data_IF_050262055783
#
_entry.id   IF_050262055783
#
_cell.length_a   1.000
_cell.length_b   1.000
_cell.length_c   1.000
_cell.angle_alpha   90.00
_cell.angle_beta   90.00
_cell.angle_gamma   90.00
#
_symmetry.space_group_name_H-M   'P 1'
#
loop_
_entity.id
_entity.type
_entity.pdbx_description
1 polymer ?
#
# COMPACT_ATOMS: atom_id res chain seq x y z
N UNK A 1 -3.34 -2.51 -1.90
CA UNK A 1 -2.25 -2.58 -1.20
C UNK A 1 -2.16 -1.70 -0.22
N UNK A 2 -1.98 -1.91 1.18
CA UNK A 2 -1.59 -1.18 2.30
C UNK A 2 -0.44 0.01 2.86
N UNK A 3 0.49 -0.17 1.48
CA UNK A 3 1.28 0.93 1.91
C UNK A 3 1.08 1.87 1.11
N UNK A 4 0.33 1.97 -0.14
CA UNK A 4 0.12 3.51 -0.54
C UNK A 4 -0.89 4.06 0.25
N UNK A 5 -1.57 3.29 0.86
CA UNK A 5 -2.82 4.32 1.70
C UNK A 5 -1.96 5.27 2.59
N UNK A 6 -0.84 5.34 3.22
CA UNK A 6 -0.08 5.96 4.30
C UNK A 6 0.56 7.02 3.85
N UNK A 7 -0.24 7.13 2.07
CA UNK A 7 0.37 8.28 1.11
C UNK A 7 -0.12 9.01 0.68
N UNK A 8 -1.00 10.68 0.88
CA UNK A 8 -1.60 10.92 -0.31
C UNK A 8 -3.21 11.35 0.96
N UNK A 9 -3.99 12.15 0.49
CA UNK A 9 -5.02 12.83 1.71
C UNK A 9 -5.81 11.96 1.82
N UNK A 10 -5.31 11.50 3.01
CA UNK A 10 -6.45 10.54 4.27
C UNK A 10 -6.76 11.54 5.65
N UNK A 11 -7.63 11.73 5.37
CA UNK A 11 -8.67 12.15 6.42
C UNK A 11 -8.64 11.67 8.12
N UNK A 12 -7.73 10.51 8.20
CA UNK A 12 -7.78 9.31 9.47
C UNK A 12 -6.65 9.27 10.05
N UNK A 13 -5.59 9.83 9.39
CA UNK A 13 -4.02 9.94 10.11
C UNK A 13 -3.12 10.82 8.83
N UNK A 14 -2.70 12.04 9.27
CA UNK A 14 -1.66 12.75 8.58
C UNK A 14 -0.60 12.08 7.58
N UNK A 15 -1.16 11.90 6.48
CA UNK A 15 -0.05 11.26 5.69
C UNK A 15 1.39 11.63 5.27
N UNK A 16 2.20 10.23 5.10
CA UNK A 16 3.39 10.14 4.59
C UNK A 16 3.47 11.18 3.66
N UNK A 17 4.54 12.12 3.10
CA UNK A 17 5.20 12.84 2.03
C UNK A 17 5.94 12.04 1.35
N UNK A 18 5.93 11.60 0.10
CA UNK A 18 6.60 10.43 -0.67
C UNK A 18 8.44 11.96 -0.61
N UNK A 19 7.96 12.55 -1.36
CA UNK A 19 9.16 13.14 -1.18
C UNK A 19 9.91 14.09 -0.10
N UNK A 20 9.13 13.64 1.69
CA UNK A 20 9.63 13.52 2.34
C UNK A 20 10.56 12.39 2.91
N UNK A 21 10.27 11.37 2.69
CA UNK A 21 10.40 10.08 2.77
C UNK A 21 12.05 9.56 2.79
N UNK A 22 11.62 9.97 0.74
CA UNK A 22 12.78 9.31 -0.24
C UNK A 22 13.67 10.91 -0.16
N UNK A 23 13.85 12.01 0.55
CA UNK A 23 14.72 12.99 0.59
C UNK A 23 16.01 12.42 -0.13
N UNK A 24 16.25 13.04 -0.76
CA UNK A 24 17.94 12.60 -1.14
C UNK A 24 17.90 11.26 -1.96
N UNK A 25 17.03 10.71 -2.40
CA UNK A 25 16.96 9.27 -3.37
C UNK A 25 15.93 8.99 -4.37
N UNK A 26 16.49 10.03 -5.53
CA UNK A 26 15.92 10.16 -7.15
C UNK A 26 15.07 8.83 -7.37
N UNK A 27 16.16 8.07 -7.25
CA UNK A 27 15.52 6.59 -8.01
C UNK A 27 14.50 6.00 -6.96
N UNK A 28 14.25 6.35 -5.53
CA UNK A 28 13.55 5.54 -4.98
C UNK A 28 12.19 6.05 -5.06
N UNK A 29 12.10 7.85 -5.11
CA UNK A 29 11.34 8.65 -5.92
C UNK A 29 10.58 8.40 -7.20
N UNK A 30 11.20 8.09 -8.21
CA UNK A 30 10.51 7.01 -9.50
C UNK A 30 10.00 6.13 -9.23
N UNK A 31 10.40 5.44 -8.42
CA UNK A 31 10.03 3.84 -8.02
C UNK A 31 9.02 4.14 -7.45
N UNK A 32 8.72 4.82 -6.51
CA UNK A 32 7.31 4.94 -5.78
C UNK A 32 6.29 5.76 -7.05
N UNK A 33 6.57 6.28 -7.79
CA UNK A 33 5.90 6.96 -8.63
C UNK A 33 5.41 5.70 -9.48
N UNK A 34 6.55 5.16 -10.26
CA UNK A 34 6.25 4.20 -10.75
C UNK A 34 5.02 3.21 -10.10
N UNK A 35 5.49 2.29 -9.39
CA UNK A 35 4.18 1.63 -8.39
C UNK A 35 2.98 2.09 -8.03
N UNK A 36 3.12 3.76 -7.51
CA UNK A 36 1.43 4.29 -7.76
C UNK A 36 1.19 4.49 -8.79
N UNK A 37 1.14 4.73 -10.04
CA UNK A 37 0.89 4.51 -10.94
C UNK A 37 -0.26 3.64 -11.59
N UNK A 38 0.99 2.31 -11.14
CA UNK A 38 0.68 0.70 -11.53
C UNK A 38 -1.11 0.51 -10.95
N UNK A 39 -0.50 0.99 -9.59
CA UNK A 39 -1.81 0.72 -8.25
C UNK A 39 -2.62 1.67 -9.05
N UNK A 40 -2.88 2.72 -9.17
CA UNK A 40 -4.25 3.87 -9.58
C UNK A 40 -4.41 2.98 -11.51
N UNK A 41 -3.74 2.52 -12.20
CA UNK A 41 -4.04 2.24 -12.99
C UNK A 41 -5.11 0.84 -12.66
N UNK A 42 -4.51 0.38 -12.01
CA UNK A 42 -5.22 -0.92 -11.65
C UNK A 42 -6.49 -0.98 -10.94
N UNK A 43 -7.08 0.30 -10.36
CA UNK A 43 -8.40 0.76 -9.67
C UNK A 43 -8.96 1.01 -11.09
N UNK A 44 -9.17 1.64 -11.83
CA UNK A 44 -9.98 1.77 -12.72
C UNK A 44 -10.46 0.36 -13.64
N UNK A 45 -9.45 -0.78 -13.34
CA UNK A 45 -9.98 -1.89 -14.47
C UNK A 45 -10.23 -2.76 -13.81
N UNK A 46 -11.33 -3.40 -13.07
CA UNK A 46 -12.05 -4.73 -13.18
C UNK A 46 -12.45 -5.64 -14.40
N UNK A 47 -11.17 -5.23 -15.34
CA UNK A 47 -11.41 -6.28 -16.85
C UNK A 47 -11.33 -7.23 -16.47
N UNK A 48 -12.20 -7.86 -16.38
CA UNK A 48 -12.15 -9.91 -16.28
C UNK A 48 -11.27 -10.19 -17.07
N UNK A 49 -10.51 -11.04 -15.55
CA UNK A 49 -9.41 -12.33 -16.67
C UNK A 49 -9.96 -12.36 -17.85
N UNK A 50 -11.21 -12.96 -18.13
CA UNK A 50 -11.62 -13.18 -19.46
C UNK A 50 -11.23 -11.95 -20.46
N UNK A 51 -11.44 -10.90 -20.13
CA UNK A 51 -10.78 -9.38 -20.91
C UNK A 51 -9.64 -10.17 -21.83
N UNK A 52 -8.77 -10.79 -21.04
CA UNK A 52 -7.15 -11.26 -21.55
C UNK A 52 -7.50 -12.94 -22.35
N UNK A 53 -8.76 -13.65 -22.68
CA UNK A 53 -9.34 -14.57 -23.25
C UNK A 53 -9.32 -14.52 -24.56
N UNK A 54 -8.52 -14.64 -25.60
CA UNK A 54 -8.64 -15.49 -26.58
C UNK A 54 -9.26 -16.39 -27.28
N UNK A 55 -10.68 -17.06 -26.98
CA UNK A 55 -10.73 -18.66 -27.84
C UNK A 55 -10.57 -18.57 -29.20
N UNK A 56 -10.34 -20.31 -29.29
CA UNK A 56 -9.66 -20.04 -30.74
C UNK A 56 -10.23 -21.64 -30.81
N UNK A 57 -11.26 -21.87 -32.75
CA UNK A 57 -11.19 -22.69 -32.60
C UNK A 57 -10.00 -23.91 -33.98
N UNK A 58 -10.22 -25.32 -33.12
CA UNK A 58 -8.96 -25.96 -33.64
C UNK A 58 -10.02 -26.88 -34.74
N UNK A 59 -9.25 -26.32 -35.91
CA UNK A 59 -9.83 -26.90 -37.36
C UNK A 59 -8.61 -28.41 -37.88
N UNK A 60 -9.36 -28.70 -38.56
CA UNK A 60 -8.97 -30.24 -39.49
C UNK A 60 -8.39 -29.91 -40.53
N UNK A 61 -7.65 -31.02 -41.12
CA UNK A 61 -7.38 -30.44 -42.53
C UNK A 61 -8.40 -30.60 -43.99
N UNK A 62 -9.73 -30.56 -43.23
CA UNK A 62 -11.04 -30.64 -44.01
C UNK A 62 -11.57 -29.12 -43.66
N UNK A 63 -11.11 -28.06 -42.58
CA UNK A 63 -12.08 -27.23 -41.81
C UNK A 63 -12.99 -27.77 -41.03
N UNK A 64 -12.76 -28.74 -40.82
CA UNK A 64 -13.98 -29.44 -39.46
C UNK A 64 -13.32 -29.00 -38.29
N UNK A 65 -14.17 -28.43 -37.15
CA UNK A 65 -13.71 -28.01 -36.32
C UNK A 65 -13.59 -29.19 -35.34
N UNK A 66 -12.53 -29.37 -34.79
CA UNK A 66 -12.54 -30.64 -34.00
C UNK A 66 -12.11 -30.19 -32.80
N UNK A 67 -11.67 -28.96 -32.27
CA UNK A 67 -12.06 -28.42 -30.65
C UNK A 67 -12.34 -27.42 -30.51
N UNK A 68 -12.75 -26.92 -29.73
CA UNK A 68 -12.53 -25.39 -28.82
C UNK A 68 -11.21 -24.76 -27.62
N UNK A 69 -10.28 -23.93 -27.95
CA UNK A 69 -9.31 -24.25 -27.14
C UNK A 69 -9.53 -22.75 -26.27
N UNK A 70 -8.60 -21.70 -25.58
CA UNK A 70 -8.76 -20.70 -24.34
C UNK A 70 -7.47 -20.33 -24.41
N UNK A 71 -6.77 -19.69 -25.06
CA UNK A 71 -5.72 -18.68 -24.58
C UNK A 71 -5.66 -17.83 -23.58
N UNK A 72 -4.79 -17.89 -23.17
CA UNK A 72 -4.94 -16.48 -21.82
C UNK A 72 -3.82 -15.98 -22.02
N UNK A 73 -3.58 -14.32 -22.32
CA UNK A 73 -2.32 -13.61 -22.35
C UNK A 73 -2.10 -12.89 -21.22
N UNK A 74 -1.26 -13.73 -20.05
CA UNK A 74 -1.29 -12.82 -18.68
C UNK A 74 0.54 -12.35 -19.25
N UNK A 75 0.12 -11.06 -19.26
CA UNK A 75 1.75 -10.20 -19.47
C UNK A 75 2.00 -10.11 -17.48
N UNK A 76 3.50 -11.12 -17.71
CA UNK A 76 3.94 -11.11 -16.85
C UNK A 76 3.80 -9.57 -16.33
N UNK A 77 3.27 -8.93 -15.57
CA UNK A 77 3.50 -7.95 -14.67
C UNK A 77 4.46 -6.95 -13.92
N UNK A 78 5.08 -8.57 -13.55
CA UNK A 78 5.85 -8.49 -11.97
C UNK A 78 6.83 -9.48 -12.67
N UNK A 79 8.36 -9.76 -11.91
CA UNK A 79 9.23 -10.51 -11.84
C UNK A 79 9.83 -10.22 -10.40
N UNK A 80 10.51 -10.97 -9.86
CA UNK A 80 11.08 -10.90 -8.64
C UNK A 80 11.87 -9.39 -8.29
N UNK A 81 12.48 -9.32 -9.33
CA UNK A 81 13.50 -8.07 -9.03
C UNK A 81 12.54 -6.65 -9.25
N UNK A 82 11.49 -6.72 -10.31
CA UNK A 82 10.04 -5.77 -10.10
C UNK A 82 9.48 -5.56 -8.62
N UNK A 83 9.11 -6.36 -8.07
CA UNK A 83 8.74 -7.08 -6.72
C UNK A 83 9.73 -6.36 -5.98
N UNK A 84 10.96 -6.59 -5.44
CA UNK A 84 12.23 -6.24 -4.83
C UNK A 84 12.05 -4.88 -4.76
N UNK A 85 11.97 -4.13 -5.48
CA UNK A 85 11.85 -2.54 -5.36
C UNK A 85 10.80 -2.10 -4.72
N UNK A 86 9.67 -2.81 -4.61
CA UNK A 86 8.67 -2.41 -3.91
C UNK A 86 8.84 -2.80 -2.53
N UNK A 87 9.54 -4.07 -2.04
CA UNK A 87 10.23 -4.02 -0.80
C UNK A 87 11.14 -3.34 -0.50
N UNK A 88 11.92 -2.67 -0.83
CA UNK A 88 12.79 -1.58 -0.67
C UNK A 88 12.54 -0.46 -0.15
N UNK A 89 10.92 -0.18 -0.94
CA UNK A 89 10.33 1.14 -0.74
C UNK A 89 9.33 1.03 0.58
N UNK A 90 8.98 -0.16 1.08
CA UNK A 90 8.51 -0.43 2.04
C UNK A 90 9.51 -0.38 3.22
N UNK A 91 10.51 -0.73 2.91
CA UNK A 91 11.59 -0.97 4.28
C UNK A 91 12.47 0.40 4.66
N UNK A 92 12.42 0.74 3.55
CA UNK A 92 12.91 2.21 3.28
C UNK A 92 11.87 3.25 4.64
N UNK A 93 10.49 3.15 4.06
CA UNK A 93 9.47 3.63 4.80
C UNK A 93 9.62 4.03 5.82
N UNK A 94 9.62 2.71 6.51
CA UNK A 94 9.10 1.73 7.77
C UNK A 94 10.67 2.32 8.54
N UNK A 95 11.78 2.32 8.09
CA UNK A 95 13.12 2.63 8.51
C UNK A 95 12.47 4.26 8.70
N UNK A 96 12.60 4.97 7.99
CA UNK A 96 11.97 6.14 8.03
C UNK A 96 11.21 6.90 9.71
N UNK A 97 10.05 5.91 9.01
CA UNK A 97 8.92 6.21 10.66
C UNK A 97 9.54 6.11 11.76
N UNK A 98 10.74 4.46 11.80
CA UNK A 98 11.15 4.47 12.97
C UNK A 98 11.80 5.18 13.51
N UNK A 99 12.93 6.06 12.66
CA UNK A 99 14.02 7.38 12.56
C UNK A 99 12.81 8.09 13.29
N UNK A 100 11.85 8.51 13.24
CA UNK A 100 11.10 9.88 13.39
C UNK A 100 10.70 9.43 15.14
N UNK A 101 10.26 7.95 15.14
CA UNK A 101 9.67 7.69 16.58
C UNK A 101 10.54 7.82 17.29
N UNK A 102 11.78 7.23 17.71
CA UNK A 102 13.47 7.15 18.33
C UNK A 102 13.99 9.03 17.93
N UNK A 103 13.64 9.53 17.35
CA UNK A 103 13.69 11.10 17.50
C UNK A 103 12.99 12.00 18.59
N UNK A 104 11.18 11.53 17.82
CA UNK A 104 10.62 12.48 19.11
C UNK A 104 10.18 11.65 20.62
N UNK A 105 11.11 11.02 20.98
CA UNK A 105 11.00 9.78 22.14
C UNK A 105 11.66 10.38 23.80
N UNK A 106 12.62 11.11 22.81
CA UNK A 106 13.47 11.99 24.02
C UNK A 106 13.09 13.45 24.23
N UNK A 107 12.90 13.75 23.25
CA UNK A 107 11.97 15.21 23.56
C UNK A 107 10.31 15.46 24.25
N UNK A 108 9.65 14.06 24.03
CA UNK A 108 8.85 13.93 25.20
C UNK A 108 9.22 13.22 26.37
N UNK A 109 9.93 12.58 26.52
CA UNK A 109 10.30 12.43 28.00
C UNK A 109 10.91 13.35 28.65
N UNK A 110 11.34 14.49 28.04
CA UNK A 110 12.20 15.90 27.89
C UNK A 110 11.15 16.79 28.95
N UNK A 111 9.96 16.52 27.90
CA UNK A 111 8.55 17.65 28.09
C UNK A 111 7.92 17.10 29.30
N UNK A 112 7.89 15.34 29.46
CA UNK A 112 7.23 15.17 30.59
C UNK A 112 7.99 15.14 31.86
N UNK A 113 9.54 15.06 31.84
CA UNK A 113 9.70 15.46 33.04
C UNK A 113 9.99 16.90 33.52
N UNK A 114 10.21 17.98 32.65
CA UNK A 114 9.97 19.41 32.48
C UNK A 114 8.34 19.74 33.70
N UNK A 115 7.45 18.60 33.56
CA UNK A 115 6.31 18.87 34.29
C UNK A 115 6.46 18.78 35.67
N UNK A 116 5.48 19.37 36.40
CA UNK A 116 5.38 19.03 38.06
C UNK A 116 4.86 17.59 37.79
N UNK A 117 4.72 16.90 39.43
CA UNK A 117 4.01 15.77 39.48
C UNK A 117 2.40 15.78 39.48
N UNK A 118 1.95 16.60 39.65
CA UNK A 118 0.64 17.19 39.91
C UNK A 118 0.37 17.54 38.14
N UNK A 119 0.88 18.37 37.38
CA UNK A 119 0.55 18.20 35.70
C UNK A 119 0.37 17.13 35.12
N UNK A 120 1.69 15.92 35.37
CA UNK A 120 1.31 14.81 34.86
C UNK A 120 0.70 14.18 35.20
N UNK A 121 -0.33 14.15 36.88
CA UNK A 121 -0.96 13.57 37.28
C UNK A 121 -2.50 13.99 36.02
N UNK A 122 -2.64 15.70 35.97
CA UNK A 122 -3.65 15.72 35.25
C UNK A 122 -4.08 15.45 33.96
N UNK A 123 -2.83 14.52 33.25
CA UNK A 123 -3.19 14.21 32.03
C UNK A 123 -3.91 13.19 31.45
N UNK A 124 -4.78 13.52 30.32
CA UNK A 124 -5.60 12.56 30.14
C UNK A 124 -4.85 11.29 30.12
N UNK A 125 -6.11 10.11 30.80
CA UNK A 125 -5.60 8.64 31.47
C UNK A 125 -6.04 8.17 29.92
N UNK A 126 -4.84 7.22 28.94
CA UNK A 126 -5.17 6.64 28.03
C UNK A 126 -6.18 5.18 28.31
N UNK A 127 -7.13 5.48 27.96
CA UNK A 127 -8.19 4.26 27.84
C UNK A 127 -7.85 3.64 26.24
N UNK A 128 -7.07 2.42 26.79
CA UNK A 128 -7.20 0.97 25.82
C UNK A 128 -8.09 0.02 25.71
N UNK A 129 -9.22 -0.02 24.82
CA UNK A 129 -9.99 -0.92 24.39
C UNK A 129 -9.60 -1.84 23.26
N UNK A 130 -9.06 -3.04 23.85
CA UNK A 130 -8.66 -4.31 22.88
C UNK A 130 -9.64 -4.54 21.83
N UNK A 131 -9.37 -4.30 20.37
CA UNK A 131 -10.17 -4.33 19.76
C UNK A 131 -10.99 -5.83 19.45
N UNK A 132 -11.91 -6.05 19.86
CA UNK A 132 -12.92 -7.30 19.65
C UNK A 132 -12.72 -7.70 17.98
N UNK A 133 -12.19 -9.27 17.80
CA UNK A 133 -12.01 -9.68 16.91
C UNK A 133 -13.44 -9.73 15.68
N UNK A 134 -14.55 -9.01 16.13
CA UNK A 134 -16.28 -8.79 15.44
C UNK A 134 -16.29 -7.18 15.00
N UNK A 135 -15.27 -6.79 14.94
CA UNK A 135 -15.51 -5.23 14.93
C UNK A 135 -15.05 -5.18 12.73
N UNK A 136 -15.84 -5.52 12.31
CA UNK A 136 -15.90 -5.66 10.90
C UNK A 136 -15.90 -4.31 10.35
N UNK A 137 -15.53 -4.66 9.16
CA UNK A 137 -15.10 -3.60 7.98
C UNK A 137 -16.39 -2.28 7.92
N UNK A 138 -15.65 -0.91 8.05
CA UNK A 138 -16.46 -0.36 7.36
C UNK A 138 -16.77 -0.57 5.97
N UNK A 139 -17.82 -0.97 5.96
CA UNK A 139 -18.38 -0.98 4.06
C UNK A 139 -18.71 0.50 3.93
N UNK A 140 -17.68 0.57 2.91
CA UNK A 140 -17.60 2.55 2.38
C UNK A 140 -19.36 2.21 1.59
N UNK A 141 -19.81 3.57 1.75
CA UNK A 141 -21.23 3.68 0.90
C UNK A 141 -20.72 3.46 -0.04
N UNK A 142 -21.64 2.86 -1.36
CA UNK A 142 -21.83 2.99 -2.58
C UNK A 142 -22.37 4.38 -2.71
N UNK A 143 -21.66 5.32 -3.01
CA UNK A 143 -22.70 6.54 -3.87
C UNK A 143 -22.02 5.99 -5.56
#
# INVERSE_FOLDING_TARGET
>A
MKFFSCFGENKVVGPLSADRVFKGMPDALDAFNYWKAIRDKHLVHNESEMSFMAPSLVLGSLGEVQDILSLIFMPGLTDQAHLQLLYNLVAHTAKHVEEKVSALLPRLFEEANSMTAEERLALPQVTYSVPQSGAEARQRPRG
#
